data_IF_724673397283
#
_entry.id   IF_724673397283
#
_cell.length_a   1.000
_cell.length_b   1.000
_cell.length_c   1.000
_cell.angle_alpha   90.00
_cell.angle_beta   90.00
_cell.angle_gamma   90.00
#
_symmetry.space_group_name_H-M   'P 1'
#
loop_
_entity.id
_entity.type
_entity.pdbx_description
1 polymer ?
#
# COMPACT_ATOMS: atom_id res chain seq x y z
N UNK A 1 3.65 15.33 11.78
CA UNK A 1 4.41 14.61 11.00
C UNK A 1 5.31 13.26 11.62
N UNK A 2 4.70 12.22 10.90
CA UNK A 2 5.47 11.35 11.81
C UNK A 2 7.09 11.04 10.98
N UNK A 3 8.01 11.73 11.77
CA UNK A 3 9.34 11.16 11.51
C UNK A 3 9.96 9.62 11.18
N UNK A 4 10.81 9.96 10.25
CA UNK A 4 11.63 8.58 9.47
C UNK A 4 12.07 7.79 10.72
N UNK A 5 12.29 8.14 11.65
CA UNK A 5 12.35 7.52 13.37
C UNK A 5 11.27 6.72 13.80
N UNK A 6 10.08 7.68 13.60
CA UNK A 6 8.63 6.88 14.31
C UNK A 6 7.50 6.12 14.20
N UNK A 7 7.83 5.73 12.60
CA UNK A 7 6.99 4.76 12.02
C UNK A 7 7.13 3.70 12.53
N UNK A 8 8.45 3.02 13.41
CA UNK A 8 8.34 2.07 13.83
C UNK A 8 7.19 1.55 14.99
N UNK A 9 6.97 2.57 15.36
CA UNK A 9 6.06 2.70 16.75
C UNK A 9 4.88 2.44 15.97
N UNK A 10 4.17 2.89 14.34
CA UNK A 10 2.90 2.64 13.80
C UNK A 10 2.60 1.40 13.19
N UNK A 11 3.86 0.74 12.75
CA UNK A 11 3.54 -0.41 12.32
C UNK A 11 3.06 -1.65 13.24
N UNK A 12 2.92 -2.89 12.15
CA UNK A 12 2.60 -3.88 13.39
C UNK A 12 3.78 -4.85 13.82
N UNK A 13 3.68 -4.67 15.11
CA UNK A 13 4.85 -5.16 15.75
C UNK A 13 5.09 -6.96 16.07
N UNK A 14 3.91 -7.16 15.19
CA UNK A 14 4.39 -9.43 14.78
C UNK A 14 5.09 -9.09 13.73
N UNK A 15 5.22 -7.98 12.57
CA UNK A 15 6.04 -7.79 11.31
C UNK A 15 7.16 -7.92 11.82
N UNK A 16 7.91 -7.54 13.45
CA UNK A 16 9.13 -8.18 13.46
C UNK A 16 10.31 -7.88 12.89
N UNK A 17 9.99 -6.63 12.32
CA UNK A 17 11.36 -5.31 11.68
C UNK A 17 11.16 -6.19 10.11
N UNK A 18 10.74 -7.40 9.51
CA UNK A 18 10.98 -7.61 8.71
C UNK A 18 9.96 -7.20 7.48
N UNK A 19 10.40 -6.17 7.36
CA UNK A 19 9.91 -5.13 6.02
C UNK A 19 10.82 -4.07 5.31
N UNK A 20 10.41 -3.65 4.39
CA UNK A 20 11.61 -2.65 3.57
C UNK A 20 10.76 -1.35 4.52
N UNK A 21 12.12 -0.38 4.88
CA UNK A 21 11.66 0.84 5.56
C UNK A 21 10.91 1.91 4.60
N UNK A 22 11.56 2.20 3.47
CA UNK A 22 11.02 2.52 2.63
C UNK A 22 9.64 2.22 1.87
N UNK A 23 9.38 1.40 1.47
CA UNK A 23 8.19 0.92 1.53
C UNK A 23 6.91 1.44 2.26
N UNK A 24 7.54 0.89 4.07
CA UNK A 24 6.60 1.42 4.99
C UNK A 24 6.65 2.65 4.85
N UNK A 25 7.65 3.59 4.74
CA UNK A 25 7.36 4.84 4.76
C UNK A 25 6.51 5.30 3.56
N UNK A 26 6.28 5.09 1.95
CA UNK A 26 5.49 5.10 1.63
C UNK A 26 4.64 5.02 2.01
N UNK A 27 3.99 3.53 2.03
CA UNK A 27 2.63 3.15 2.59
C UNK A 27 1.87 4.11 3.85
N UNK A 28 2.88 4.67 4.65
CA UNK A 28 2.10 5.78 5.45
C UNK A 28 2.17 6.71 4.71
N UNK A 29 2.44 7.45 3.97
CA UNK A 29 2.47 8.84 3.63
C UNK A 29 1.45 8.71 2.76
N UNK A 30 1.36 7.46 1.73
CA UNK A 30 -0.04 7.92 1.13
C UNK A 30 -0.95 7.38 1.75
N UNK A 31 -1.38 6.45 2.85
CA UNK A 31 -2.41 7.00 3.42
C UNK A 31 -2.96 7.82 4.43
N UNK A 32 -1.61 8.28 4.94
CA UNK A 32 -2.12 10.18 5.45
C UNK A 32 -2.84 10.53 4.34
N UNK A 33 -2.15 10.76 3.20
CA UNK A 33 -3.00 11.54 2.10
C UNK A 33 -4.33 11.22 1.75
N UNK A 34 -4.25 9.51 1.48
CA UNK A 34 -6.10 9.35 1.71
C UNK A 34 -7.17 9.76 2.70
N UNK A 35 -6.46 9.95 4.13
CA UNK A 35 -7.68 9.96 5.00
C UNK A 35 -7.40 12.00 5.04
N UNK A 36 -6.92 12.65 4.48
CA UNK A 36 -6.47 14.07 4.11
C UNK A 36 -7.82 14.63 4.70
N UNK A 37 -8.26 15.98 5.74
CA UNK A 37 -9.27 16.78 5.51
C UNK A 37 -10.14 17.37 4.60
N UNK A 38 -9.39 17.82 3.55
CA UNK A 38 -9.50 18.55 2.60
C UNK A 38 -9.89 17.32 1.42
N UNK A 39 -11.08 16.77 0.76
CA UNK A 39 -11.09 16.41 -0.13
C UNK A 39 -10.42 16.24 -1.07
N UNK A 40 -9.95 17.38 -1.97
CA UNK A 40 -9.33 17.89 -3.00
C UNK A 40 -8.17 17.26 -2.72
N UNK A 41 -7.06 17.51 -1.88
CA UNK A 41 -5.97 16.60 -1.33
C UNK A 41 -5.84 15.45 -1.51
N UNK A 42 -7.01 14.57 -1.30
CA UNK A 42 -7.00 12.90 -1.32
C UNK A 42 -6.77 13.16 -2.94
N UNK A 43 -5.71 11.69 -2.96
CA UNK A 43 -5.50 11.07 -4.15
C UNK A 43 -6.45 10.44 -4.95
N UNK A 44 -6.68 10.23 -5.90
CA UNK A 44 -7.24 9.38 -6.75
C UNK A 44 -6.88 7.77 -6.17
N UNK A 45 -8.05 7.17 -6.43
CA UNK A 45 -8.03 5.47 -6.77
C UNK A 45 -6.54 4.97 -7.52
N UNK A 46 -6.61 5.48 -8.74
CA UNK A 46 -5.37 5.36 -9.65
C UNK A 46 -3.77 5.72 -9.28
N UNK A 47 -4.05 6.82 -8.56
CA UNK A 47 -2.56 6.92 -7.95
C UNK A 47 -2.27 6.60 -6.80
N UNK A 48 -3.42 5.63 -6.06
CA UNK A 48 -2.63 5.00 -4.37
C UNK A 48 -2.54 3.40 -4.90
N UNK A 49 -3.50 2.93 -6.06
CA UNK A 49 -3.03 2.02 -6.25
C UNK A 49 -1.35 1.62 -6.87
N UNK A 50 -1.17 2.89 -8.32
CA UNK A 50 -0.04 3.07 -8.47
C UNK A 50 0.91 2.82 -7.28
N UNK A 51 1.13 3.96 -6.42
CA UNK A 51 1.97 4.09 -5.09
C UNK A 51 1.93 2.75 -4.07
N UNK A 52 0.82 2.29 -4.23
CA UNK A 52 1.54 1.30 -3.63
C UNK A 52 1.74 -0.55 -4.36
N UNK A 53 1.67 -0.23 -5.96
CA UNK A 53 2.28 -1.27 -6.78
C UNK A 53 3.89 -0.89 -6.51
N UNK A 54 4.13 0.13 -6.31
CA UNK A 54 5.86 0.59 -5.98
C UNK A 54 6.20 0.23 -4.92
N UNK A 55 5.70 0.44 -2.94
CA UNK A 55 5.87 -0.03 -2.37
C UNK A 55 5.80 -1.69 -2.74
N UNK A 56 4.85 -2.73 -3.12
CA UNK A 56 5.31 -3.50 -3.23
C UNK A 56 6.42 -4.06 -3.85
N UNK A 57 7.05 -3.45 -4.81
CA UNK A 57 8.21 -3.10 -5.68
C UNK A 57 9.50 -3.10 -5.16
N UNK A 58 9.56 -2.73 -4.22
CA UNK A 58 10.67 -2.21 -3.26
C UNK A 58 10.49 -3.52 -2.32
N UNK A 59 9.13 -4.20 -1.57
CA UNK A 59 9.11 -5.23 -0.56
C UNK A 59 10.19 -6.07 -1.31
N UNK A 60 9.60 -6.65 -2.32
CA UNK A 60 9.79 -7.97 -3.11
C UNK A 60 11.21 -7.87 -3.69
N UNK A 61 11.97 -6.56 -3.65
CA UNK A 61 13.27 -6.04 -3.83
C UNK A 61 13.82 -7.10 -3.06
N UNK A 62 13.53 -6.89 -1.31
CA UNK A 62 14.30 -7.13 0.16
C UNK A 62 14.14 -8.63 -0.25
N UNK A 63 13.24 -9.46 -0.07
CA UNK A 63 12.84 -10.83 -0.18
C UNK A 63 13.90 -11.36 -1.05
N UNK A 64 14.70 -10.61 -2.13
CA UNK A 64 15.49 -11.85 -2.77
C UNK A 64 14.57 -12.39 -4.09
N UNK A 65 13.46 -11.74 -4.57
CA UNK A 65 12.27 -12.57 -5.67
C UNK A 65 13.70 -12.85 -6.90
N UNK A 66 14.12 -13.98 -7.08
CA UNK A 66 14.41 -14.43 -8.40
C UNK A 66 13.86 -13.44 -9.75
N UNK A 67 14.31 -12.92 -11.00
CA UNK A 67 13.58 -12.41 -11.95
C UNK A 67 12.49 -13.49 -12.28
N UNK A 68 11.55 -13.23 -12.07
CA UNK A 68 10.33 -13.73 -12.93
C UNK A 68 10.57 -12.79 -13.90
N UNK A 69 10.67 -13.92 -14.95
CA UNK A 69 10.72 -13.91 -16.33
C UNK A 69 9.87 -12.73 -17.05
N UNK A 70 10.31 -11.65 -17.09
CA UNK A 70 9.78 -10.91 -18.43
C UNK A 70 8.82 -11.52 -18.96
N UNK A 71 7.87 -12.31 -18.98
CA UNK A 71 6.92 -12.68 -20.26
C UNK A 71 5.49 -12.24 -20.42
N UNK A 72 5.54 -11.44 -21.42
CA UNK A 72 4.16 -10.32 -20.98
C UNK A 72 3.33 -10.94 -21.26
N UNK A 73 2.55 -11.39 -20.10
CA UNK A 73 1.83 -11.98 -19.43
C UNK A 73 1.44 -10.96 -18.27
N UNK A 74 -0.02 -10.11 -18.35
CA UNK A 74 -1.00 -9.52 -17.16
C UNK A 74 -1.66 -10.76 -16.57
N UNK A 75 -0.25 -10.52 -15.23
CA UNK A 75 -0.70 -11.29 -14.67
C UNK A 75 -1.32 -10.23 -13.16
N UNK A 76 -2.82 -10.30 -13.73
CA UNK A 76 -3.51 -10.01 -12.80
C UNK A 76 -3.39 -11.14 -11.27
N UNK A 77 -2.59 -10.32 -10.05
CA UNK A 77 -2.35 -11.03 -9.15
C UNK A 77 -4.45 -10.87 -8.43
N UNK A 78 -4.92 -12.29 -8.93
CA UNK A 78 -6.20 -12.41 -8.45
C UNK A 78 -5.81 -12.85 -6.67
N UNK A 79 -5.86 -12.08 -6.08
CA UNK A 79 -5.73 -11.60 -4.56
C UNK A 79 -7.28 -12.20 -4.48
N UNK A 80 -7.92 -12.91 -4.73
CA UNK A 80 -9.70 -13.03 -4.50
C UNK A 80 -10.02 -12.17 -3.19
N UNK A 81 -9.58 -11.03 -2.89
CA UNK A 81 -9.75 -10.00 -1.99
C UNK A 81 -11.57 -9.79 -2.26
N UNK A 82 -12.63 -10.45 -2.01
CA UNK A 82 -13.99 -10.28 -2.44
C UNK A 82 -14.47 -8.94 -1.42
N UNK A 83 -13.87 -7.69 -2.38
CA UNK A 83 -14.37 -6.43 -1.79
C UNK A 83 -15.86 -6.28 -2.44
N UNK A 84 -17.07 -7.22 -1.97
CA UNK A 84 -18.32 -6.94 -2.33
C UNK A 84 -18.46 -5.36 -1.64
N UNK A 85 -18.46 -4.37 -2.07
CA UNK A 85 -19.20 -3.20 -1.35
C UNK A 85 -20.55 -3.02 -2.38
N UNK A 86 -21.19 -4.40 -1.42
CA UNK A 86 -22.88 -3.91 -1.22
C UNK A 86 -22.72 -3.64 -0.03
N UNK A 87 -22.44 -2.28 0.13
CA UNK A 87 -23.08 -1.42 1.72
C UNK A 87 -23.70 -0.23 0.32
N UNK A 88 -25.40 -0.97 0.22
CA UNK A 88 -25.91 0.53 0.33
C UNK A 88 -26.16 1.27 1.49
N UNK A 89 -25.60 2.55 1.66
CA UNK A 89 -26.18 3.69 2.64
C UNK A 89 -27.31 3.93 2.88
N UNK A 90 -28.06 3.50 3.90
CA UNK A 90 -29.33 3.83 4.34
C UNK A 90 -29.20 5.37 5.10
N UNK A 91 -29.55 5.84 4.13
CA UNK A 91 -29.34 7.28 4.71
C UNK A 91 -30.82 7.56 5.86
N UNK A 92 -30.63 7.70 7.08
CA UNK A 92 -31.47 8.04 8.09
C UNK A 92 -31.67 9.20 8.79
#
# INVERSE_FOLDING_TARGET
MLTKGDFENVVDPGLNRNYEPTSVWKAIDIAMSCVNPSSEKRPSMSQVTNELKQCLTLENSRQGVRPQMSSNSSVELSLSVNFTSEVTPSAR
#
